data_IF_401563627002
#
_entry.id   IF_401563627002
#
_cell.length_a   1.000
_cell.length_b   1.000
_cell.length_c   1.000
_cell.angle_alpha   90.00
_cell.angle_beta   90.00
_cell.angle_gamma   90.00
#
_symmetry.space_group_name_H-M   'P 1'
#
loop_
_entity.id
_entity.type
_entity.pdbx_description
1 polymer ?
#
# COMPACT_ATOMS: atom_id res chain seq x y z
N UNK A 1 18.37 -7.44 -8.05
CA UNK A 1 19.74 -7.24 -7.42
C UNK A 1 20.47 -5.69 -7.83
N UNK A 2 21.04 -4.29 -6.89
CA UNK A 2 21.61 -3.62 -7.37
C UNK A 2 22.92 -3.98 -7.06
N UNK A 3 23.81 -3.69 -8.65
CA UNK A 3 25.17 -3.80 -8.59
C UNK A 3 25.99 -2.41 -9.20
N UNK A 4 26.77 -2.04 -7.86
CA UNK A 4 27.81 -0.84 -8.48
C UNK A 4 29.04 -1.14 -9.23
N UNK A 5 28.63 -0.02 -10.63
CA UNK A 5 29.30 -0.15 -11.74
C UNK A 5 30.79 0.45 -11.54
N UNK A 6 32.44 -0.03 -11.93
CA UNK A 6 33.31 0.91 -12.45
C UNK A 6 33.85 0.71 -13.99
N UNK A 7 34.29 1.67 -14.29
CA UNK A 7 34.42 1.75 -15.89
C UNK A 7 35.64 1.56 -16.76
N UNK A 8 35.75 1.11 -17.89
CA UNK A 8 37.02 0.79 -18.70
C UNK A 8 37.71 -0.08 -18.60
N UNK A 9 38.43 -0.58 -20.00
CA UNK A 9 38.37 -0.92 -20.73
C UNK A 9 38.42 -1.85 -22.01
N UNK A 10 37.54 -1.97 -23.32
CA UNK A 10 38.41 -2.73 -24.28
C UNK A 10 39.00 -3.95 -24.49
N UNK A 11 38.94 -4.85 -25.69
CA UNK A 11 38.76 -5.78 -26.64
C UNK A 11 38.12 -6.65 -26.89
N UNK A 12 38.25 -7.39 -28.29
CA UNK A 12 37.11 -8.31 -28.64
C UNK A 12 37.73 -9.72 -29.09
N UNK A 13 36.62 -10.86 -29.12
CA UNK A 13 36.18 -11.57 -29.38
C UNK A 13 36.67 -13.07 -29.71
N UNK A 14 35.78 -14.09 -30.11
CA UNK A 14 36.20 -15.68 -29.52
C UNK A 14 36.28 -16.56 -30.58
N UNK A 15 35.82 -18.05 -30.44
CA UNK A 15 35.25 -18.50 -29.64
C UNK A 15 35.73 -20.08 -29.69
N UNK A 16 35.44 -20.84 -28.76
CA UNK A 16 35.30 -22.53 -28.79
C UNK A 16 35.33 -23.09 -26.95
N UNK A 17 34.61 -24.40 -26.71
CA UNK A 17 33.71 -25.07 -27.26
C UNK A 17 32.59 -26.32 -26.20
N UNK A 18 31.86 -26.51 -26.16
CA UNK A 18 30.84 -27.93 -25.54
C UNK A 18 30.92 -28.30 -24.22
N UNK A 19 29.25 -28.76 -24.10
CA UNK A 19 29.51 -29.45 -23.03
C UNK A 19 29.75 -30.89 -23.09
N UNK A 20 29.33 -32.13 -22.01
CA UNK A 20 28.04 -31.97 -20.90
C UNK A 20 28.60 -32.72 -19.76
N UNK A 21 27.77 -33.87 -18.88
CA UNK A 21 27.47 -33.43 -17.58
C UNK A 21 27.60 -34.62 -16.65
N UNK A 22 28.46 -34.78 -15.38
CA UNK A 22 27.99 -35.67 -14.09
C UNK A 22 27.29 -34.97 -13.04
N UNK A 23 26.55 -36.11 -12.93
CA UNK A 23 25.36 -36.40 -11.28
C UNK A 23 26.34 -36.41 -10.49
N UNK A 24 25.52 -36.67 -9.15
CA UNK A 24 25.63 -36.84 -8.26
C UNK A 24 26.66 -36.74 -6.78
N UNK A 25 26.72 -36.12 -5.75
CA UNK A 25 26.94 -37.04 -4.81
C UNK A 25 26.11 -35.68 -3.30
N UNK A 26 25.53 -36.70 -2.55
CA UNK A 26 25.07 -36.06 -0.92
C UNK A 26 26.12 -35.10 0.04
N UNK A 27 25.07 -34.55 0.15
CA UNK A 27 25.52 -34.23 1.95
C UNK A 27 26.12 -32.94 2.19
N UNK A 28 25.86 -31.51 2.56
CA UNK A 28 26.33 -30.76 3.85
C UNK A 28 25.39 -29.99 4.10
N UNK A 29 24.31 -30.08 5.35
CA UNK A 29 23.21 -28.90 5.54
C UNK A 29 24.52 -27.75 6.48
N UNK A 30 24.78 -26.54 5.72
CA UNK A 30 24.77 -25.53 6.39
C UNK A 30 24.55 -25.04 7.63
N UNK A 31 24.20 -25.54 8.50
CA UNK A 31 23.10 -24.36 9.93
C UNK A 31 24.24 -23.34 10.40
N UNK A 32 23.69 -21.74 9.69
CA UNK A 32 24.52 -20.84 10.26
C UNK A 32 24.30 -21.02 11.72
N UNK A 33 25.28 -21.13 13.02
CA UNK A 33 25.46 -20.70 14.14
C UNK A 33 25.65 -18.96 14.50
N UNK A 34 24.85 -18.73 15.27
CA UNK A 34 24.70 -17.59 16.09
C UNK A 34 26.12 -17.41 16.85
N UNK A 35 26.89 -16.22 17.14
CA UNK A 35 28.10 -16.05 17.41
C UNK A 35 27.63 -15.72 19.18
N UNK A 36 28.33 -17.17 20.13
CA UNK A 36 28.42 -17.08 21.38
C UNK A 36 29.57 -16.10 21.73
N UNK A 37 29.79 -15.64 22.25
CA UNK A 37 30.67 -14.45 23.14
C UNK A 37 30.79 -15.34 24.54
N UNK A 38 32.68 -15.74 24.45
CA UNK A 38 33.17 -16.43 25.65
C UNK A 38 33.38 -15.41 26.92
N UNK A 39 32.49 -16.30 28.22
CA UNK A 39 33.45 -15.55 29.12
C UNK A 39 35.18 -16.16 29.25
N UNK A 40 36.00 -15.43 29.92
CA UNK A 40 36.91 -15.09 30.87
C UNK A 40 36.80 -14.79 31.90
N UNK A 41 37.58 -15.86 33.12
CA UNK A 41 37.46 -15.34 34.43
C UNK A 41 38.49 -14.60 34.93
N UNK A 42 38.65 -13.48 35.52
CA UNK A 42 39.81 -12.91 36.76
C UNK A 42 39.16 -11.72 37.14
N UNK A 43 39.29 -11.69 38.71
CA UNK A 43 37.88 -11.07 39.42
C UNK A 43 38.64 -10.12 40.52
N UNK A 44 37.56 -9.34 41.24
CA UNK A 44 37.95 -9.51 42.88
C UNK A 44 36.59 -8.88 42.90
N UNK A 45 36.12 -9.13 44.52
CA UNK A 45 35.42 -9.55 44.96
C UNK A 45 34.26 -8.52 45.51
N UNK A 46 33.12 -8.38 45.45
CA UNK A 46 32.12 -7.66 46.08
C UNK A 46 30.82 -8.63 46.25
N UNK A 47 30.15 -9.13 47.49
CA UNK A 47 29.19 -9.94 47.44
C UNK A 47 27.99 -9.12 47.25
N UNK A 48 27.45 -9.58 46.61
CA UNK A 48 25.69 -9.67 45.60
C UNK A 48 24.86 -10.88 46.45
N UNK A 49 23.93 -10.59 47.74
CA UNK A 49 22.56 -11.39 47.59
C UNK A 49 21.72 -11.03 46.62
N UNK A 50 21.00 -12.72 46.22
CA UNK A 50 20.21 -12.14 44.65
C UNK A 50 19.00 -11.56 46.03
N UNK A 51 18.18 -11.02 45.62
CA UNK A 51 16.94 -10.23 45.47
C UNK A 51 15.53 -10.82 44.95
N UNK A 52 14.56 -11.84 45.54
CA UNK A 52 13.93 -12.29 44.81
C UNK A 52 13.37 -11.42 44.00
N UNK A 53 12.48 -12.06 42.62
CA UNK A 53 11.88 -11.50 41.41
C UNK A 53 10.67 -10.74 42.20
N UNK A 54 9.91 -9.30 42.02
CA UNK A 54 9.38 -8.65 42.32
C UNK A 54 7.53 -9.65 41.13
N UNK A 55 7.04 -9.80 42.00
CA UNK A 55 5.80 -10.19 41.86
C UNK A 55 4.65 -8.99 41.36
N UNK A 56 4.59 -9.49 39.65
CA UNK A 56 3.37 -8.11 39.80
C UNK A 56 2.19 -8.52 39.79
N UNK A 57 1.10 -7.83 40.50
CA UNK A 57 -0.08 -8.22 40.62
C UNK A 57 -0.89 -8.71 39.78
N UNK A 58 -1.82 -9.60 39.82
CA UNK A 58 -2.98 -10.08 38.70
C UNK A 58 -3.87 -9.00 38.00
N UNK A 59 -3.55 -8.89 36.52
CA UNK A 59 -4.72 -7.82 36.29
C UNK A 59 -6.11 -8.79 36.53
N UNK A 60 -6.92 -8.03 36.82
CA UNK A 60 -8.51 -8.34 36.81
C UNK A 60 -9.20 -7.88 35.24
N UNK A 61 -10.23 -8.70 35.30
CA UNK A 61 -10.80 -8.77 33.62
C UNK A 61 -11.20 -7.46 33.54
N UNK A 62 -11.74 -6.92 32.32
CA UNK A 62 -11.94 -5.68 31.63
C UNK A 62 -12.99 -5.53 31.81
N UNK A 63 -13.42 -4.40 32.70
CA UNK A 63 -14.71 -3.77 33.07
C UNK A 63 -15.54 -3.24 31.48
N UNK A 64 -16.95 -3.79 31.52
CA UNK A 64 -17.38 -3.71 30.07
C UNK A 64 -17.70 -2.39 29.78
N UNK A 65 -18.00 -2.53 28.51
CA UNK A 65 -18.41 -0.79 27.97
C UNK A 65 -19.92 -0.48 28.12
N UNK A 66 -19.63 1.06 28.58
CA UNK A 66 -21.24 1.71 28.56
C UNK A 66 -21.90 1.91 27.36
N UNK A 67 -23.32 2.03 27.44
CA UNK A 67 -24.07 2.26 26.53
C UNK A 67 -24.69 1.51 25.31
N UNK A 68 -25.50 1.40 24.65
CA UNK A 68 -25.77 0.24 23.68
C UNK A 68 -26.04 1.33 22.48
N UNK A 69 -26.21 1.14 20.97
CA UNK A 69 -26.32 1.87 20.05
C UNK A 69 -26.67 0.30 19.17
N UNK A 70 -28.20 0.44 18.53
CA UNK A 70 -28.69 -0.91 17.72
C UNK A 70 -27.93 -1.14 16.07
N UNK A 71 -27.76 -2.25 16.02
CA UNK A 71 -27.34 -1.82 14.62
C UNK A 71 -28.15 -2.16 13.40
N UNK A 72 -28.50 -0.96 12.72
CA UNK A 72 -29.29 -0.64 11.38
C UNK A 72 -28.21 -1.62 10.36
N UNK A 73 -29.23 -2.95 9.74
CA UNK A 73 -29.02 -3.22 9.12
C UNK A 73 -29.04 -2.76 7.48
N UNK A 74 -28.23 -3.07 6.44
CA UNK A 74 -28.46 -2.46 4.91
C UNK A 74 -29.53 -3.62 4.13
N UNK A 75 -30.59 -2.83 3.64
CA UNK A 75 -31.29 -3.38 2.97
C UNK A 75 -31.06 -2.56 1.14
N UNK A 76 -31.66 -3.00 0.27
CA UNK A 76 -31.47 -2.28 -0.70
C UNK A 76 -32.68 -1.03 -0.87
N UNK A 77 -32.18 -0.18 -1.83
CA UNK A 77 -33.31 0.79 -2.44
C UNK A 77 -34.37 0.55 -3.33
N UNK A 78 -35.36 0.43 -2.71
CA UNK A 78 -36.66 0.78 -3.97
C UNK A 78 -37.13 2.22 -4.21
N UNK A 79 -37.87 1.76 -5.17
CA UNK A 79 -38.62 2.92 -6.35
C UNK A 79 -40.18 3.29 -5.49
N UNK A 80 -39.84 4.46 -4.71
CA UNK A 80 -40.95 5.52 -4.71
C UNK A 80 -40.91 6.82 -5.27
N UNK A 81 -41.26 8.01 -5.48
CA UNK A 81 -42.67 8.22 -6.44
C UNK A 81 -42.80 9.65 -6.30
N UNK A 82 -43.15 10.25 -8.06
CA UNK A 82 -43.75 11.53 -7.91
C UNK A 82 -44.26 12.18 -7.10
N UNK A 83 -44.29 13.71 -6.36
CA UNK A 83 -44.97 14.45 -5.96
C UNK A 83 -44.60 15.95 -5.79
N UNK A 84 -45.13 17.27 -5.91
CA UNK A 84 -45.33 18.22 -6.61
C UNK A 84 -44.25 19.22 -5.89
N UNK A 85 -43.92 20.33 -6.46
CA UNK A 85 -43.19 21.76 -5.88
C UNK A 85 -44.73 22.87 -6.05
N UNK A 86 -44.63 23.48 -5.52
CA UNK A 86 -45.43 24.88 -5.54
C UNK A 86 -44.57 25.53 -6.13
N UNK A 87 -44.88 26.15 -7.20
CA UNK A 87 -44.39 27.41 -7.83
C UNK A 87 -44.99 28.57 -7.40
N UNK A 88 -44.05 30.13 -7.32
CA UNK A 88 -44.46 31.37 -7.32
C UNK A 88 -43.14 31.85 -7.82
N UNK A 89 -44.28 33.03 -8.70
CA UNK A 89 -43.36 34.37 -9.33
C UNK A 89 -44.48 35.34 -9.71
N UNK A 90 -44.24 36.59 -10.52
CA UNK A 90 -43.59 37.52 -9.56
C UNK A 90 -44.23 39.01 -9.60
N UNK A 91 -43.54 39.87 -9.29
CA UNK A 91 -44.46 41.09 -8.75
C UNK A 91 -43.49 42.12 -7.96
N UNK A 92 -43.07 43.33 -8.08
CA UNK A 92 -42.27 44.08 -7.43
C UNK A 92 -43.03 45.54 -6.85
N UNK A 93 -42.47 46.69 -6.89
CA UNK A 93 -41.41 46.82 -6.44
C UNK A 93 -41.18 48.56 -5.63
N UNK A 94 -40.30 48.54 -4.73
CA UNK A 94 -40.21 49.52 -3.84
C UNK A 94 -38.56 49.06 -2.61
N UNK A 95 -37.66 49.96 -2.65
CA UNK A 95 -37.52 51.48 -3.07
C UNK A 95 -36.24 51.80 -2.70
N UNK A 96 -35.50 52.88 -3.10
CA UNK A 96 -33.80 52.97 -2.72
C UNK A 96 -33.09 53.15 -1.52
N UNK A 97 -32.18 52.62 -1.60
CA UNK A 97 -31.59 52.65 0.51
C UNK A 97 -30.60 52.05 0.36
N UNK A 98 -29.34 52.46 0.55
CA UNK A 98 -27.88 52.12 -0.02
C UNK A 98 -27.47 51.35 1.33
N UNK A 99 -26.50 50.06 1.01
CA UNK A 99 -25.37 49.42 2.06
C UNK A 99 -24.79 48.96 1.01
N UNK A 100 -23.18 49.53 1.12
CA UNK A 100 -22.10 48.66 0.20
C UNK A 100 -22.47 47.22 0.41
N UNK A 101 -22.18 46.03 -0.90
CA UNK A 101 -22.10 44.76 -0.29
C UNK A 101 -20.17 44.55 0.56
N UNK A 102 -20.71 44.67 1.83
CA UNK A 102 -19.42 44.15 1.97
C UNK A 102 -19.08 42.35 1.86
N UNK A 103 -17.90 43.16 0.89
CA UNK A 103 -17.05 41.81 0.54
C UNK A 103 -17.00 40.77 1.45
N UNK A 104 -17.26 39.46 1.07
CA UNK A 104 -17.50 38.02 1.27
C UNK A 104 -15.91 38.18 2.04
N UNK A 105 -15.22 38.45 3.57
CA UNK A 105 -14.10 38.12 4.31
C UNK A 105 -13.53 36.93 3.66
N UNK A 106 -11.93 36.71 2.88
CA UNK A 106 -11.71 35.64 2.83
C UNK A 106 -12.01 34.30 3.74
N UNK A 107 -12.50 33.53 3.72
CA UNK A 107 -12.38 32.39 4.43
C UNK A 107 -11.72 31.79 5.70
N UNK A 108 -11.83 32.10 6.94
CA UNK A 108 -10.17 32.09 7.64
C UNK A 108 -9.74 30.77 7.66
N UNK A 109 -8.22 30.82 7.09
CA UNK A 109 -7.66 29.81 6.43
C UNK A 109 -7.19 29.36 7.67
N UNK A 110 -7.85 27.79 8.13
CA UNK A 110 -7.09 27.34 9.75
C UNK A 110 -6.08 26.78 9.63
N UNK A 111 -4.84 27.31 10.35
CA UNK A 111 -3.51 26.55 10.03
C UNK A 111 -3.18 25.84 11.50
N UNK A 112 -3.12 24.32 11.59
CA UNK A 112 -2.82 23.77 12.90
C UNK A 112 -1.06 24.65 13.92
N UNK A 113 -1.51 24.84 15.03
CA UNK A 113 -0.74 25.56 16.07
C UNK A 113 0.52 24.25 16.15
N UNK A 114 1.72 25.53 15.75
CA UNK A 114 3.04 24.56 15.99
C UNK A 114 2.98 24.00 17.49
N UNK A 115 3.49 22.24 17.48
CA UNK A 115 4.03 22.17 18.98
C UNK A 115 5.20 23.11 19.17
N UNK A 116 4.88 23.57 20.41
CA UNK A 116 5.02 24.76 21.34
C UNK A 116 6.82 24.34 21.82
N UNK A 117 6.74 23.01 22.55
CA UNK A 117 8.26 22.43 22.91
C UNK A 117 7.99 20.56 22.75
N UNK A 118 9.17 20.50 23.53
CA UNK A 118 8.65 18.55 23.82
C UNK A 118 8.72 18.56 25.34
N UNK A 119 8.01 17.47 25.79
CA UNK A 119 7.56 17.45 26.97
C UNK A 119 8.95 16.62 28.26
N UNK A 120 9.51 16.99 29.23
CA UNK A 120 10.40 16.99 29.98
C UNK A 120 9.90 15.89 31.13
N UNK A 121 8.91 15.76 31.25
CA UNK A 121 8.43 14.93 32.41
C UNK A 121 8.94 13.37 32.44
N UNK A 122 8.73 12.57 33.33
CA UNK A 122 8.44 11.35 33.41
C UNK A 122 10.31 10.86 33.40
N UNK A 123 10.55 9.42 33.60
CA UNK A 123 11.65 8.70 33.38
C UNK A 123 12.12 8.43 32.24
N UNK A 124 13.05 8.78 31.29
CA UNK A 124 13.44 7.97 30.35
C UNK A 124 13.77 7.06 30.16
N UNK A 125 12.75 6.36 28.84
CA UNK A 125 12.79 5.00 28.56
C UNK A 125 13.06 4.66 26.99
N UNK A 126 13.82 4.05 26.89
CA UNK A 126 14.46 3.25 25.49
C UNK A 126 13.51 2.70 24.21
N UNK A 127 12.86 3.19 23.70
CA UNK A 127 11.88 2.77 22.79
C UNK A 127 12.49 2.31 21.60
N UNK A 128 11.52 1.20 21.05
CA UNK A 128 11.68 1.03 19.47
C UNK A 128 10.28 0.86 18.47
N UNK A 129 10.11 1.89 17.56
CA UNK A 129 8.54 1.97 16.64
C UNK A 129 9.07 0.57 15.28
N UNK A 130 8.07 0.51 15.36
CA UNK A 130 7.60 -0.06 13.78
C UNK A 130 8.16 1.18 12.29
N UNK A 131 8.37 1.85 13.01
CA UNK A 131 9.06 2.84 11.64
C UNK A 131 10.22 3.15 10.94
N UNK A 132 10.30 2.27 9.97
CA UNK A 132 11.50 2.59 9.15
C UNK A 132 12.07 4.25 8.55
N UNK A 133 13.52 3.94 8.85
CA UNK A 133 14.11 5.20 7.86
C UNK A 133 14.11 5.47 6.47
N UNK A 134 13.35 6.20 5.68
CA UNK A 134 13.54 6.06 4.19
C UNK A 134 14.83 7.27 3.85
N UNK A 135 15.85 6.72 2.98
CA UNK A 135 16.54 8.19 2.28
C UNK A 135 16.04 8.32 0.99
N UNK A 136 15.48 9.73 1.26
CA UNK A 136 15.08 10.54 -0.32
C UNK A 136 16.05 10.21 -1.00
N UNK A 137 16.03 9.76 -2.10
CA UNK A 137 17.73 10.12 -3.20
C UNK A 137 17.88 11.63 -3.63
N UNK A 138 16.55 12.39 -3.14
CA UNK A 138 16.68 13.95 -3.44
C UNK A 138 16.35 14.48 -5.06
N UNK A 139 16.28 15.13 -5.86
CA UNK A 139 16.38 15.70 -7.25
C UNK A 139 14.45 16.00 -7.31
N UNK A 140 14.13 15.64 -8.66
CA UNK A 140 12.67 16.17 -9.20
C UNK A 140 12.21 14.68 -10.18
N UNK A 141 11.10 14.24 -9.49
CA UNK A 141 10.18 13.58 -10.53
C UNK A 141 9.70 13.90 -11.68
N UNK A 142 9.06 13.52 -12.47
CA UNK A 142 7.68 13.57 -13.70
C UNK A 142 6.48 13.45 -12.90
N UNK A 143 5.52 13.81 -13.31
CA UNK A 143 4.18 13.11 -12.62
C UNK A 143 3.30 13.80 -13.66
N UNK A 144 2.41 12.89 -14.30
CA UNK A 144 1.58 12.66 -15.58
C UNK A 144 0.17 12.17 -14.83
N UNK A 145 -0.05 12.85 -15.80
CA UNK A 145 -2.03 12.03 -15.72
C UNK A 145 -2.02 11.26 -16.53
N UNK A 146 -2.95 9.96 -16.34
CA UNK A 146 -3.45 9.02 -16.86
C UNK A 146 -4.71 8.87 -17.06
N UNK A 147 -5.39 8.91 -17.87
CA UNK A 147 -7.01 8.28 -18.41
C UNK A 147 -7.22 7.11 -18.84
N UNK A 148 -7.97 6.12 -18.88
CA UNK A 148 -8.13 4.93 -19.24
C UNK A 148 -9.65 4.87 -19.81
N UNK A 149 -10.05 4.47 -20.94
CA UNK A 149 -11.45 4.43 -21.58
C UNK A 149 -11.58 3.04 -21.53
N UNK A 150 -12.12 2.52 -21.18
CA UNK A 150 -13.37 2.76 -20.16
C UNK A 150 -13.09 3.12 -18.79
N UNK A 151 -13.32 3.92 -18.28
CA UNK A 151 -13.50 4.79 -17.27
C UNK A 151 -13.34 3.93 -15.61
N UNK A 152 -14.82 2.61 -15.95
CA UNK A 152 -15.49 1.97 -14.72
C UNK A 152 -13.90 0.93 -14.26
N UNK A 153 -13.22 0.93 -15.07
CA UNK A 153 -12.27 -0.49 -14.84
C UNK A 153 -11.89 -0.66 -13.31
N UNK A 154 -11.73 -1.88 -12.76
CA UNK A 154 -10.69 -2.00 -11.41
C UNK A 154 -9.66 -1.80 -11.22
N UNK A 155 -9.17 -0.45 -10.26
CA UNK A 155 -7.34 -0.68 -9.74
C UNK A 155 -6.81 -1.15 -10.40
N UNK A 156 -7.04 -2.80 -10.44
CA UNK A 156 -6.14 -3.74 -10.58
C UNK A 156 -6.19 -4.17 -12.22
N UNK A 157 -7.42 -3.88 -12.88
CA UNK A 157 -7.37 -3.80 -13.87
C UNK A 157 -6.63 -2.77 -14.92
N UNK A 158 -6.70 -1.76 -14.69
CA UNK A 158 -6.02 -0.19 -14.72
C UNK A 158 -4.07 -0.80 -14.56
N UNK A 159 -3.98 -1.30 -13.78
CA UNK A 159 -2.68 -1.54 -13.11
C UNK A 159 -2.01 -2.23 -14.70
N UNK A 160 -2.80 -3.61 -14.90
CA UNK A 160 -2.52 -4.40 -16.33
C UNK A 160 -2.63 -3.68 -17.32
N UNK A 161 -3.44 -2.96 -17.71
CA UNK A 161 -3.52 -1.82 -18.73
C UNK A 161 -2.58 -0.93 -19.22
N UNK A 162 -1.88 -0.33 -17.98
CA UNK A 162 -0.57 0.21 -17.91
C UNK A 162 0.69 -0.34 -18.12
N UNK A 163 0.75 -1.49 -17.51
CA UNK A 163 1.81 -2.24 -17.62
C UNK A 163 1.81 -3.01 -18.99
N UNK A 164 1.01 -3.08 -19.94
CA UNK A 164 0.59 -3.34 -20.80
C UNK A 164 1.20 -2.35 -21.87
N UNK A 165 0.53 -1.44 -21.62
CA UNK A 165 1.21 -0.15 -22.73
C UNK A 165 2.54 -0.15 -22.21
N UNK A 166 2.95 -0.32 -21.25
CA UNK A 166 4.58 0.27 -21.02
C UNK A 166 5.39 -0.80 -21.73
N UNK A 167 4.92 -2.45 -21.61
CA UNK A 167 5.38 -3.21 -22.55
C UNK A 167 5.26 -2.98 -23.77
N UNK A 168 4.05 -2.63 -24.60
CA UNK A 168 4.14 -2.47 -26.34
C UNK A 168 4.61 -1.29 -26.69
N UNK A 169 4.70 -0.18 -25.59
CA UNK A 169 5.14 1.39 -26.61
C UNK A 169 6.48 1.55 -26.00
N UNK A 170 7.39 0.45 -26.02
CA UNK A 170 8.72 0.32 -25.91
C UNK A 170 9.45 2.05 -26.19
N UNK A 171 9.08 2.77 -27.84
CA UNK A 171 9.29 3.99 -27.78
C UNK A 171 9.18 4.98 -27.05
N UNK A 172 8.35 5.20 -26.09
CA UNK A 172 8.31 6.09 -25.28
C UNK A 172 8.88 5.30 -23.49
N UNK A 173 9.01 3.70 -23.67
CA UNK A 173 9.16 3.75 -22.28
C UNK A 173 10.39 3.15 -21.89
N UNK A 174 11.21 3.28 -22.61
CA UNK A 174 12.70 2.62 -23.38
C UNK A 174 13.50 2.68 -21.77
N UNK A 175 13.55 1.72 -21.01
CA UNK A 175 14.37 2.15 -19.74
C UNK A 175 14.03 2.39 -18.70
N UNK A 176 12.74 3.54 -19.05
CA UNK A 176 12.33 3.97 -17.97
C UNK A 176 11.14 2.90 -17.05
N UNK A 177 10.59 3.10 -15.84
CA UNK A 177 10.46 2.17 -15.18
C UNK A 177 8.96 3.39 -14.20
N UNK A 178 8.12 4.17 -14.95
CA UNK A 178 6.89 4.40 -14.22
C UNK A 178 6.54 3.44 -13.00
N UNK A 179 5.70 4.39 -12.59
CA UNK A 179 4.94 3.98 -10.89
C UNK A 179 3.91 4.33 -10.87
N UNK A 180 2.90 3.42 -11.09
CA UNK A 180 1.05 4.39 -10.95
C UNK A 180 0.28 3.64 -10.10
N UNK A 181 -0.63 4.82 -9.32
CA UNK A 181 -1.59 4.86 -8.64
C UNK A 181 -2.54 3.79 -8.83
N UNK A 182 -2.95 3.41 -10.11
CA UNK A 182 -4.22 2.34 -10.28
C UNK A 182 -5.64 3.40 -10.55
N UNK A 183 -5.14 4.58 -10.74
CA UNK A 183 -6.57 5.50 -11.42
C UNK A 183 -5.89 6.46 -12.36
N UNK A 184 -4.85 8.17 -11.70
CA UNK A 184 -4.96 9.00 -12.16
C UNK A 184 -3.24 9.42 -12.38
N UNK A 185 -2.59 8.60 -11.30
CA UNK A 185 -0.90 9.42 -10.91
C UNK A 185 -0.17 8.50 -11.61
N UNK A 186 0.44 8.70 -13.04
CA UNK A 186 1.64 7.97 -13.24
C UNK A 186 3.01 9.33 -12.94
N UNK A 187 4.12 8.54 -12.24
CA UNK A 187 4.98 9.30 -11.64
C UNK A 187 6.39 8.82 -12.53
N UNK A 188 7.59 9.19 -13.27
CA UNK A 188 8.82 8.67 -13.48
C UNK A 188 9.55 9.57 -13.19
N UNK A 189 10.80 9.55 -13.08
CA UNK A 189 12.34 9.56 -12.50
C UNK A 189 12.58 10.88 -14.01
N UNK A 190 12.99 10.43 -15.24
CA UNK A 190 12.90 10.78 -16.04
C UNK A 190 11.98 11.45 -17.38
N UNK A 191 12.19 12.53 -17.44
CA UNK A 191 11.02 12.65 -18.77
C UNK A 191 10.81 11.89 -20.06
N UNK A 192 9.43 11.81 -20.19
CA UNK A 192 8.71 10.93 -21.38
C UNK A 192 8.77 11.61 -22.66
N UNK A 193 9.35 10.98 -24.13
CA UNK A 193 9.68 11.54 -24.90
C UNK A 193 8.44 11.81 -25.57
N UNK A 194 7.80 12.33 -25.13
CA UNK A 194 6.07 12.71 -25.38
C UNK A 194 5.66 14.50 -25.50
N UNK A 195 6.85 15.15 -24.74
CA UNK A 195 6.44 16.39 -24.71
C UNK A 195 5.49 17.14 -23.91
N UNK A 196 4.46 17.80 -23.76
CA UNK A 196 3.79 18.52 -22.64
C UNK A 196 2.25 18.07 -23.30
N UNK A 197 1.87 17.76 -24.36
CA UNK A 197 0.56 17.30 -25.16
C UNK A 197 0.01 15.59 -24.41
N UNK A 198 -1.31 15.79 -24.65
CA UNK A 198 -1.95 14.48 -24.36
C UNK A 198 -2.07 13.65 -25.66
N UNK A 199 -0.94 12.14 -25.39
CA UNK A 199 -0.39 11.20 -25.88
C UNK A 199 -1.62 10.30 -25.84
N UNK A 200 -2.69 9.65 -27.09
CA UNK A 200 -3.08 8.87 -26.25
C UNK A 200 -2.66 7.48 -27.27
N UNK A 201 -3.24 6.50 -27.07
CA UNK A 201 -1.95 4.99 -27.00
C UNK A 201 -3.49 3.73 -26.73
N UNK A 202 -3.44 2.78 -27.60
CA UNK A 202 -4.20 2.34 -27.71
C UNK A 202 -3.68 0.34 -27.11
N UNK A 203 -4.59 -0.18 -26.35
CA UNK A 203 -3.67 -1.15 -25.55
C UNK A 203 -4.27 -2.23 -25.27
N UNK A 204 -4.70 -3.43 -25.83
CA UNK A 204 -5.35 -4.70 -25.73
C UNK A 204 -4.93 -5.41 -24.24
N UNK A 205 -5.76 -5.61 -23.75
CA UNK A 205 -5.46 -6.96 -22.73
C UNK A 205 -6.39 -8.27 -23.44
N UNK A 206 -5.43 -9.58 -23.18
CA UNK A 206 -6.45 -10.50 -23.38
C UNK A 206 -7.75 -10.31 -23.14
N UNK A 207 -8.78 -11.01 -23.26
CA UNK A 207 -10.46 -11.45 -22.32
C UNK A 207 -10.32 -12.98 -22.25
N UNK A 208 -11.02 -12.84 -21.54
CA UNK A 208 -11.19 -14.29 -20.60
C UNK A 208 -12.39 -15.22 -21.47
N UNK A 209 -12.47 -14.32 -22.76
CA UNK A 209 -13.31 -15.27 -23.85
C UNK A 209 -12.34 -14.80 -24.94
N UNK A 210 -13.47 -15.14 -26.34
CA UNK A 210 -12.58 -15.05 -27.64
C UNK A 210 -12.82 -13.74 -27.69
N UNK A 211 -12.77 -12.77 -27.48
CA UNK A 211 -12.88 -10.95 -27.53
C UNK A 211 -12.23 -10.14 -26.55
N UNK A 212 -10.51 -9.96 -27.33
CA UNK A 212 -9.89 -9.03 -27.14
C UNK A 212 -10.64 -7.84 -26.20
N UNK A 213 -10.25 -7.04 -25.28
CA UNK A 213 -10.56 -6.02 -24.50
C UNK A 213 -9.51 -4.53 -24.63
N UNK A 214 -10.21 -4.13 -25.87
CA UNK A 214 -9.41 -2.83 -26.20
C UNK A 214 -9.74 -1.48 -25.78
N UNK A 215 -8.39 -0.86 -24.98
CA UNK A 215 -8.83 0.27 -24.43
C UNK A 215 -7.60 1.13 -24.82
N UNK A 216 -8.30 3.00 -24.81
CA UNK A 216 -7.60 3.66 -24.90
C UNK A 216 -6.70 4.45 -23.53
N UNK A 217 -5.56 4.61 -23.91
CA UNK A 217 -4.77 5.32 -22.39
C UNK A 217 -4.44 6.29 -22.72
N UNK A 218 -5.02 7.91 -22.24
CA UNK A 218 -4.12 8.81 -22.69
C UNK A 218 -3.28 8.97 -21.38
N UNK A 219 -2.12 9.93 -21.80
CA UNK A 219 -0.66 10.33 -21.45
C UNK A 219 -0.89 11.69 -21.34
N UNK A 220 -1.03 12.51 -19.93
CA UNK A 220 -0.77 14.11 -20.37
C UNK A 220 0.70 14.33 -18.85
N UNK A 221 1.41 15.00 -19.90
CA UNK A 221 2.39 15.69 -18.49
C UNK A 221 1.45 17.07 -18.04
N UNK A 222 2.07 16.88 -16.33
CA UNK A 222 0.95 17.80 -15.10
C UNK A 222 2.24 18.50 -14.72
N UNK A 223 3.22 18.10 -14.24
CA UNK A 223 3.80 19.02 -13.14
C UNK A 223 5.47 18.11 -13.13
N UNK A 224 6.25 18.93 -12.46
CA UNK A 224 7.39 18.16 -11.58
C UNK A 224 7.41 18.49 -10.11
N UNK A 225 7.84 17.28 -9.57
CA UNK A 225 7.68 17.15 -8.26
C UNK A 225 9.19 16.93 -7.60
N UNK A 226 9.30 17.98 -6.82
CA UNK A 226 10.77 18.09 -5.97
C UNK A 226 10.57 17.32 -5.09
N UNK A 227 11.72 16.55 -4.95
CA UNK A 227 11.70 15.05 -3.65
C UNK A 227 13.21 16.20 -2.49
N UNK A 228 13.41 17.19 -3.46
CA UNK A 228 14.75 17.76 -2.49
C UNK A 228 13.83 18.45 -1.96
N UNK A 229 12.93 19.30 -2.30
CA UNK A 229 12.04 19.90 -1.33
C UNK A 229 11.27 19.31 0.10
N UNK A 230 11.22 17.66 -0.45
CA UNK A 230 10.66 16.93 1.01
C UNK A 230 11.76 16.65 1.57
N UNK A 231 12.84 16.56 1.26
CA UNK A 231 14.30 16.42 2.12
C UNK A 231 14.48 17.41 2.60
N UNK A 232 14.81 18.86 2.60
CA UNK A 232 14.48 20.47 2.78
C UNK A 232 13.29 20.30 4.36
N UNK A 233 12.41 19.79 3.71
CA UNK A 233 11.24 19.57 4.96
C UNK A 233 11.21 18.60 5.88
N UNK A 234 11.95 17.73 5.84
CA UNK A 234 12.23 16.43 6.76
C UNK A 234 13.29 17.37 8.00
N UNK A 235 14.50 17.85 7.41
CA UNK A 235 15.23 18.56 8.05
C UNK A 235 14.79 19.80 8.60
N UNK A 236 13.70 20.15 8.53
CA UNK A 236 13.25 21.72 9.31
C UNK A 236 13.65 22.31 8.58
N UNK A 237 14.03 22.83 7.38
CA UNK A 237 14.38 23.65 6.33
C UNK A 237 13.04 24.60 6.23
N UNK A 238 12.11 23.43 5.39
CA UNK A 238 11.06 24.34 5.28
C UNK A 238 9.89 23.99 6.07
N UNK A 239 8.64 25.05 6.26
CA UNK A 239 8.03 24.90 6.82
C UNK A 239 6.28 23.98 6.99
N UNK A 240 6.34 23.92 5.13
CA UNK A 240 5.41 22.93 4.95
C UNK A 240 5.82 21.88 4.13
N UNK A 241 5.46 20.51 4.74
CA UNK A 241 5.81 19.54 4.15
C UNK A 241 4.67 18.93 2.70
N UNK A 242 5.66 19.33 1.33
CA UNK A 242 5.07 19.50 0.15
C UNK A 242 3.89 18.01 0.24
N UNK A 243 3.16 18.19 0.24
CA UNK A 243 2.10 16.98 -0.21
C UNK A 243 1.73 15.88 -1.31
N UNK A 244 2.47 16.55 -2.40
CA UNK A 244 2.45 15.77 -3.74
C UNK A 244 3.78 14.84 -3.57
N UNK A 245 5.42 15.69 -3.26
CA UNK A 245 5.82 14.60 -3.04
C UNK A 245 5.66 13.74 -1.95
N UNK A 246 5.23 13.76 -0.71
CA UNK A 246 5.19 12.76 -0.03
C UNK A 246 3.67 11.58 -0.66
N UNK A 247 2.63 12.03 -1.49
CA UNK A 247 1.75 11.20 -2.66
C UNK A 247 2.81 10.35 -3.15
N UNK A 248 3.38 11.04 -3.92
CA UNK A 248 4.81 10.72 -5.00
C UNK A 248 5.07 9.72 -4.18
N UNK A 249 5.73 9.86 -3.24
CA UNK A 249 6.52 8.61 -2.52
C UNK A 249 5.42 7.64 -1.72
N UNK A 250 4.58 7.72 -1.79
CA UNK A 250 3.19 6.70 -0.87
C UNK A 250 3.05 5.56 -2.60
N UNK A 251 3.29 6.44 -3.62
CA UNK A 251 3.08 5.59 -4.94
C UNK A 251 4.11 5.16 -5.52
N UNK A 252 5.08 5.30 -5.81
CA UNK A 252 6.49 4.81 -5.94
C UNK A 252 6.36 3.23 -4.36
N UNK A 253 6.41 3.58 -3.18
CA UNK A 253 6.68 2.52 -2.70
C UNK A 253 5.68 1.20 -2.16
N UNK A 254 4.38 2.07 -2.87
CA UNK A 254 2.87 0.76 -2.68
C UNK A 254 3.05 0.61 -4.74
N UNK A 255 3.86 0.79 -5.39
CA UNK A 255 3.75 -0.12 -7.07
C UNK A 255 3.80 -1.08 -6.68
N UNK A 256 4.48 -1.90 -6.62
CA UNK A 256 5.22 -3.29 -6.41
C UNK A 256 4.62 -4.32 -5.54
N UNK A 257 4.18 -3.96 -4.05
CA UNK A 257 2.85 -4.58 -3.60
C UNK A 257 1.79 -4.52 -4.12
N UNK A 258 1.02 -3.18 -4.93
CA UNK A 258 0.25 -3.47 -5.72
C UNK A 258 -0.04 -4.13 -7.02
N UNK A 259 1.16 -4.54 -7.16
CA UNK A 259 0.70 -6.09 -8.28
C UNK A 259 1.17 -7.27 -7.71
N UNK A 260 1.94 -7.29 -6.43
CA UNK A 260 1.87 -8.73 -6.09
C UNK A 260 1.04 -9.44 -4.80
N UNK A 261 0.45 -8.06 -3.80
CA UNK A 261 -0.51 -8.76 -3.03
C UNK A 261 -1.95 -8.24 -3.27
N UNK A 262 -3.11 -8.60 -2.76
CA UNK A 262 -4.57 -8.14 -3.27
C UNK A 262 -4.12 -6.97 -1.82
N UNK A 263 -4.47 -5.36 -2.57
CA UNK A 263 -4.36 -4.13 -1.45
C UNK A 263 -5.74 -4.45 -0.68
N UNK A 264 -5.94 -4.03 0.29
CA UNK A 264 -7.25 -3.65 0.95
C UNK A 264 -6.78 -2.49 2.09
N UNK A 265 -6.95 -1.00 1.45
CA UNK A 265 -7.35 -0.25 2.21
C UNK A 265 -5.22 0.73 2.02
N UNK A 266 -4.68 0.95 3.16
CA UNK A 266 -3.33 0.81 2.84
C UNK A 266 -2.43 -0.95 3.36
N UNK A 267 -3.26 -1.60 3.53
CA UNK A 267 -2.59 -2.89 3.80
C UNK A 267 -2.81 -3.72 2.59
N UNK A 268 -1.61 -4.76 2.55
CA UNK A 268 -1.66 -5.73 1.69
C UNK A 268 -1.69 -7.29 2.16
N UNK A 269 -2.46 -8.12 1.47
CA UNK A 269 -2.59 -9.27 1.80
C UNK A 269 -2.25 -10.70 1.23
N UNK A 270 -2.28 -11.85 1.47
CA UNK A 270 -2.12 -12.80 0.60
C UNK A 270 -2.42 -14.06 1.31
N UNK A 271 -2.94 -15.02 0.03
CA UNK A 271 -3.67 -16.64 0.42
C UNK A 271 -2.71 -16.84 1.04
N UNK A 272 -2.96 -18.03 2.38
CA UNK A 272 -1.95 -18.62 3.17
C UNK A 272 -1.42 -20.12 2.02
N UNK A 273 -1.39 -19.83 1.14
CA UNK A 273 -1.61 -21.53 0.35
C UNK A 273 -0.25 -20.95 -0.69
N UNK A 274 -0.18 -19.16 -0.94
CA UNK A 274 0.68 -18.64 -1.77
C UNK A 274 2.01 -19.06 -1.15
N UNK A 275 3.09 -19.84 -1.81
CA UNK A 275 4.21 -19.88 -2.03
C UNK A 275 5.04 -19.02 -1.50
N UNK A 276 4.80 -17.65 -0.73
CA UNK A 276 5.48 -16.98 0.25
C UNK A 276 6.85 -17.45 1.06
N UNK A 277 7.77 -18.00 0.85
CA UNK A 277 8.74 -18.32 1.99
C UNK A 277 8.98 -17.62 2.88
N UNK A 278 7.62 -17.48 3.99
CA UNK A 278 7.92 -16.52 5.13
C UNK A 278 6.94 -17.83 6.61
N UNK A 279 6.12 -18.98 6.25
CA UNK A 279 5.66 -19.77 7.16
C UNK A 279 5.71 -21.36 6.50
N UNK A 280 6.61 -21.76 6.88
CA UNK A 280 7.29 -23.33 6.01
C UNK A 280 6.28 -24.35 7.28
N UNK A 281 5.58 -24.42 7.85
CA UNK A 281 5.16 -24.65 9.03
C UNK A 281 3.85 -26.10 8.61
N UNK A 282 4.21 -27.18 8.44
CA UNK A 282 2.82 -28.54 7.91
C UNK A 282 1.90 -27.82 8.74
N UNK A 283 0.80 -27.44 8.90
CA UNK A 283 -0.45 -27.77 9.61
C UNK A 283 -1.67 -26.58 9.86
N UNK A 284 -0.63 -24.84 8.96
CA UNK A 284 -1.06 -23.65 9.22
C UNK A 284 -2.67 -23.61 8.19
N UNK A 285 -2.68 -24.70 7.48
CA UNK A 285 -3.74 -24.73 6.26
C UNK A 285 -5.47 -24.94 6.73
N UNK A 286 -5.09 -25.80 8.02
CA UNK A 286 -6.14 -25.67 8.97
C UNK A 286 -6.52 -24.79 9.96
N UNK A 287 -5.73 -24.11 10.48
CA UNK A 287 -5.86 -22.97 11.74
C UNK A 287 -5.91 -21.47 11.09
N UNK A 288 -5.95 -21.44 9.62
CA UNK A 288 -6.37 -20.51 8.85
C UNK A 288 -7.90 -20.45 8.33
N UNK A 289 -8.82 -21.42 9.18
CA UNK A 289 -10.05 -21.29 8.27
C UNK A 289 -10.56 -20.75 9.66
N UNK A 290 -12.02 -20.26 9.40
CA UNK A 290 -13.31 -19.41 10.53
C UNK A 290 -14.21 -19.87 10.02
N UNK A 291 -14.82 -20.80 9.06
CA UNK A 291 -16.31 -22.05 9.16
C UNK A 291 -16.93 -21.11 7.84
N UNK A 292 -18.18 -21.09 7.18
CA UNK A 292 -18.67 -20.51 6.69
C UNK A 292 -18.01 -19.97 5.14
N UNK A 293 -16.90 -20.77 4.80
CA UNK A 293 -16.00 -20.93 3.60
C UNK A 293 -14.64 -19.65 3.55
N UNK A 294 -14.55 -19.27 5.29
CA UNK A 294 -13.76 -17.93 5.25
C UNK A 294 -12.71 -18.63 5.95
N UNK A 295 -11.72 -17.51 5.87
CA UNK A 295 -9.93 -17.54 6.14
C UNK A 295 -9.38 -16.69 6.29
N UNK A 296 -8.90 -16.74 7.25
CA UNK A 296 -7.78 -15.49 7.64
C UNK A 296 -6.50 -15.13 6.29
N UNK A 297 -6.42 -14.21 5.93
CA UNK A 297 -4.85 -14.18 4.87
C UNK A 297 -4.19 -12.83 6.08
N UNK A 298 -3.27 -13.13 6.16
CA UNK A 298 -2.15 -12.51 6.88
C UNK A 298 -1.64 -11.23 5.83
N UNK A 299 -0.50 -10.63 6.29
CA UNK A 299 -0.50 -9.05 5.34
C UNK A 299 0.01 -8.26 6.25
N UNK A 300 0.34 -7.22 5.66
CA UNK A 300 1.29 -6.07 6.15
C UNK A 300 0.25 -4.43 5.62
N UNK A 301 0.42 -3.67 6.96
CA UNK A 301 -0.12 -2.58 6.85
C UNK A 301 1.31 -1.54 6.04
N UNK A 302 1.00 -0.43 5.02
CA UNK A 302 2.00 0.19 4.87
C UNK A 302 1.81 1.49 4.43
N UNK A 303 2.52 2.76 5.11
CA UNK A 303 2.19 3.98 4.79
C UNK A 303 3.95 4.90 5.11
N UNK A 304 3.62 5.36 4.20
CA UNK A 304 4.60 6.51 4.24
C UNK A 304 4.53 7.94 5.31
N UNK A 305 5.41 8.06 6.06
CA UNK A 305 4.75 9.14 7.11
C UNK A 305 6.41 10.30 7.12
N UNK A 306 5.50 11.62 7.38
CA UNK A 306 6.80 12.63 7.67
C UNK A 306 6.89 12.92 8.89
N UNK A 307 8.14 12.99 9.37
CA UNK A 307 8.51 13.10 10.80
C UNK A 307 9.41 14.64 11.01
N UNK A 308 9.64 14.63 12.22
CA UNK A 308 10.73 15.26 12.84
C UNK A 308 12.23 15.08 12.37
N UNK A 309 12.41 13.43 11.80
CA UNK A 309 13.84 13.51 11.38
C UNK A 309 14.02 12.94 10.05
N UNK A 310 13.20 12.39 9.62
CA UNK A 310 12.87 11.89 8.22
C UNK A 310 11.86 11.28 7.48
N UNK A 311 11.40 10.96 6.30
CA UNK A 311 10.30 10.51 6.02
C UNK A 311 10.48 9.06 6.62
N UNK A 312 9.55 8.61 7.02
CA UNK A 312 9.25 7.09 8.02
C UNK A 312 8.22 6.29 7.11
N UNK A 313 8.69 5.02 6.85
CA UNK A 313 7.75 4.32 5.92
C UNK A 313 7.52 3.04 7.62
N UNK A 314 6.22 3.53 8.22
CA UNK A 314 5.63 2.46 8.67
C UNK A 314 4.75 1.41 8.76
N UNK A 315 5.92 0.50 9.15
CA UNK A 315 4.80 -1.26 8.74
C UNK A 315 4.50 -1.70 9.73
N UNK A 316 3.36 -2.83 9.93
CA UNK A 316 2.83 -3.50 10.64
C UNK A 316 2.07 -4.81 10.33
N UNK A 317 2.14 -5.67 11.21
CA UNK A 317 1.81 -7.04 10.37
C UNK A 317 0.01 -6.83 10.70
N UNK A 318 -0.31 -7.12 9.43
CA UNK A 318 -2.09 -7.36 9.39
C UNK A 318 -2.37 -8.39 9.34
N UNK A 319 -3.75 -9.20 9.41
CA UNK A 319 -4.62 -10.62 9.49
C UNK A 319 -5.87 -9.66 9.02
N UNK A 320 -6.67 -10.47 8.10
CA UNK A 320 -8.09 -10.00 7.92
C UNK A 320 -8.71 -10.96 7.20
N UNK A 321 -9.82 -11.54 7.46
CA UNK A 321 -10.78 -12.80 6.53
C UNK A 321 -11.09 -12.20 4.96
N UNK A 322 -10.93 -13.33 4.24
CA UNK A 322 -11.20 -13.73 2.98
C UNK A 322 -12.27 -14.59 2.84
N UNK A 323 -12.93 -14.73 1.72
CA UNK A 323 -13.16 -16.21 1.17
C UNK A 323 -12.26 -17.29 0.66
N UNK A 324 -12.17 -18.52 1.05
CA UNK A 324 -11.85 -19.02 0.48
C UNK A 324 -11.77 -19.66 -1.07
N UNK A 325 -11.21 -19.69 -1.60
CA UNK A 325 -10.91 -20.03 -3.03
C UNK A 325 -11.30 -21.71 -2.85
N UNK A 326 -12.81 -22.11 -3.23
CA UNK A 326 -13.06 -23.43 -3.40
C UNK A 326 -14.15 -22.97 -4.22
N UNK A 327 -14.92 -25.12 -4.55
CA UNK A 327 -16.34 -24.69 -4.86
C UNK A 327 -17.33 -24.22 -4.73
N UNK A 328 -18.58 -23.74 -5.62
CA UNK A 328 -19.47 -22.88 -4.96
C UNK A 328 -20.12 -24.28 -3.90
N UNK A 329 -20.66 -25.15 -4.62
CA UNK A 329 -20.97 -26.04 -3.55
C UNK A 329 -20.47 -26.85 -2.56
N UNK A 330 -19.05 -26.81 -1.85
CA UNK A 330 -18.15 -26.98 -0.96
C UNK A 330 -18.88 -25.82 -0.01
N UNK A 331 -18.54 -24.43 -0.70
CA UNK A 331 -18.87 -23.09 -0.03
C UNK A 331 -20.64 -23.00 0.83
N UNK A 332 -21.34 -23.46 -0.25
CA UNK A 332 -22.83 -23.50 0.63
C UNK A 332 -22.83 -24.81 1.18
N UNK A 333 -21.87 -26.26 1.58
CA UNK A 333 -21.97 -27.07 2.60
C UNK A 333 -21.48 -26.42 3.40
N UNK A 334 -20.70 -25.31 3.74
CA UNK A 334 -19.62 -24.65 4.91
C UNK A 334 -20.71 -23.46 5.30
N UNK A 335 -21.35 -23.18 4.72
CA UNK A 335 -22.07 -21.65 5.20
C UNK A 335 -23.57 -22.70 5.49
N UNK A 336 -24.28 -23.82 5.28
CA UNK A 336 -25.40 -24.26 5.87
C UNK A 336 -25.07 -25.34 6.72
N UNK A 337 -23.83 -25.39 7.32
CA UNK A 337 -23.38 -26.55 7.99
C UNK A 337 -23.38 -28.04 7.71
N UNK A 338 -23.79 -28.22 6.18
CA UNK A 338 -24.58 -29.13 6.09
C UNK A 338 -23.43 -30.30 4.91
N UNK A 339 -23.49 -31.72 5.44
CA UNK A 339 -22.81 -32.36 4.46
C UNK A 339 -22.57 -32.33 3.14
N UNK A 340 -21.81 -32.21 2.26
CA UNK A 340 -21.98 -32.39 0.39
C UNK A 340 -23.03 -33.43 -0.34
N UNK A 341 -23.74 -34.19 0.15
CA UNK A 341 -24.52 -34.84 -0.06
C UNK A 341 -25.76 -34.40 0.52
N UNK A 342 -26.43 -34.04 1.11
CA UNK A 342 -27.42 -33.35 1.49
C UNK A 342 -27.75 -31.94 0.66
N UNK A 343 -26.89 -31.74 -0.30
CA UNK A 343 -26.93 -30.55 -1.57
C UNK A 343 -27.35 -31.53 -2.81
N UNK A 344 -26.69 -32.92 -2.71
CA UNK A 344 -26.87 -33.55 -4.37
C UNK A 344 -28.12 -33.96 -3.94
N UNK A 345 -29.05 -34.63 -3.01
CA UNK A 345 -30.07 -35.68 -3.20
C UNK A 345 -31.64 -34.36 -3.35
N UNK A 346 -31.51 -33.20 -4.04
CA UNK A 346 -32.35 -32.48 -4.17
C UNK A 346 -32.57 -31.81 -5.49
N UNK A 347 -32.39 -32.68 -6.48
CA UNK A 347 -32.25 -32.61 -7.95
C UNK A 347 -33.64 -32.92 -8.98
#
# INVERSE_FOLDING_TARGET
MFQIGQSGDTSLMPPTSFMPPLSGLLGQQMSAALPQFGMVSGGNGAQFQPTPPLQLPPIGPPSGPPGGLVPMGGGPPGEFGSGQQPSLAPGGPIGPGGAPAMGALPGAVFMAPRRPNHGVEGRPIVLRANHFAVRIPGGVIQHYAIDVQPDKCPRRVNREIVNTMIRAYQKIFNNIRPVYDGKRNMYTRDPLPIGRDRVELEVTLPGDSAVERQFTVSIKWMSQVSLSLLDEAMEGRIRTVPFESVQAMDVILRHLPSLKYTPVGRSFFSPPNSGSTHHPQPGYHSESKLGGGREVWFGFHQSVRPSQWKMMLNIDVSATAFYRSMPVIEFIAEVLELPIQALAERR
#
